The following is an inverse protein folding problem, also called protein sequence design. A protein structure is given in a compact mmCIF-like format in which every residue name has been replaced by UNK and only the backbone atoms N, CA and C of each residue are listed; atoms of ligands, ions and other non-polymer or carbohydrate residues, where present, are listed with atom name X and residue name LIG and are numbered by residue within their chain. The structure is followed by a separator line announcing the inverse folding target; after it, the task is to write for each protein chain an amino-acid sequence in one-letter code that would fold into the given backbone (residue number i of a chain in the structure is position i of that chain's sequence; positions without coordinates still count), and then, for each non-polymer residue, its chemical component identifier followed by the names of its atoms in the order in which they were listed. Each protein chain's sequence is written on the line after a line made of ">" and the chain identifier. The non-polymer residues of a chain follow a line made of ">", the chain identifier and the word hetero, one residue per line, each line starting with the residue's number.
data_IF_069476655872
#
_entry.id   IF_069476655872
#
_cell.length_a   1.000
_cell.length_b   1.000
_cell.length_c   1.000
_cell.angle_alpha   90.00
_cell.angle_beta   90.00
_cell.angle_gamma   90.00
#
_symmetry.space_group_name_H-M   'P 1'
#
loop_
_entity.id
_entity.type
_entity.pdbx_description
1 polymer ?
#
# COMPACT_ATOMS: atom_id res chain seq x y z
N UNK A 1 23.71 8.40 7.07
CA UNK A 1 23.71 7.53 8.43
C UNK A 1 22.85 6.62 8.16
N UNK A 2 23.49 5.30 7.77
CA UNK A 2 22.98 4.01 7.59
C UNK A 2 22.35 3.24 8.45
N UNK A 3 21.15 3.32 9.57
CA UNK A 3 21.11 2.69 10.90
C UNK A 3 20.31 1.03 9.67
N UNK A 4 20.91 0.53 8.90
CA UNK A 4 20.12 -0.78 9.09
C UNK A 4 19.68 -1.50 9.92
N UNK A 5 18.14 -0.78 10.46
CA UNK A 5 17.51 -1.86 11.80
C UNK A 5 17.58 -3.20 11.23
N UNK A 6 18.48 -4.18 12.08
CA UNK A 6 18.36 -5.31 12.35
C UNK A 6 17.14 -6.02 12.14
N UNK A 7 17.19 -6.83 10.74
CA UNK A 7 15.61 -7.52 11.12
C UNK A 7 15.36 -8.29 12.00
N UNK A 8 14.42 -8.49 12.98
CA UNK A 8 14.20 -9.11 14.18
C UNK A 8 12.86 -10.07 13.68
N UNK A 9 12.99 -11.20 14.29
CA UNK A 9 12.00 -12.37 14.06
C UNK A 9 10.31 -11.87 13.97
N UNK A 10 10.13 -10.67 14.84
CA UNK A 10 8.94 -9.76 14.61
C UNK A 10 8.92 -9.11 13.19
N UNK A 11 9.60 -8.52 12.69
CA UNK A 11 9.83 -7.72 11.41
C UNK A 11 9.66 -8.92 10.51
N UNK A 12 9.93 -10.13 10.70
CA UNK A 12 9.86 -10.87 9.38
C UNK A 12 8.65 -11.43 9.45
N UNK A 13 8.22 -12.14 10.43
CA UNK A 13 6.59 -12.52 10.85
C UNK A 13 5.84 -11.24 10.01
N UNK A 14 5.91 -9.91 10.53
CA UNK A 14 4.97 -8.91 10.03
C UNK A 14 5.47 -9.02 8.59
N UNK A 15 6.49 -8.51 7.68
CA UNK A 15 7.12 -8.87 6.38
C UNK A 15 6.26 -9.71 5.38
N UNK A 16 6.70 -11.22 6.42
CA UNK A 16 6.00 -12.40 5.61
C UNK A 16 4.00 -12.30 5.26
N UNK A 17 3.63 -11.79 6.62
CA UNK A 17 2.10 -11.37 6.80
C UNK A 17 1.65 -10.63 5.11
N UNK A 18 2.35 -9.75 5.15
CA UNK A 18 2.16 -8.51 3.97
C UNK A 18 2.01 -9.18 2.86
N UNK A 19 3.41 -10.23 2.62
CA UNK A 19 3.45 -10.61 1.40
C UNK A 19 2.90 -11.43 1.48
N UNK A 20 2.41 -12.19 1.62
CA UNK A 20 0.81 -13.13 1.02
C UNK A 20 -0.23 -12.32 0.99
N UNK A 21 -0.68 -11.50 2.00
CA UNK A 21 -2.33 -10.49 1.55
C UNK A 21 -1.65 -10.35 0.13
N UNK A 22 -2.62 -9.80 -1.02
CA UNK A 22 -3.35 -9.43 -1.80
C UNK A 22 -4.42 -8.75 -1.56
N UNK A 23 -4.92 -8.01 -0.40
CA UNK A 23 -5.91 -7.35 -0.42
C UNK A 23 -5.26 -6.04 0.36
N UNK A 24 -3.89 -5.53 0.49
CA UNK A 24 -3.36 -4.18 0.77
C UNK A 24 -3.97 -4.05 2.48
N UNK A 25 -4.04 -5.12 3.35
CA UNK A 25 -4.21 -5.22 4.30
C UNK A 25 -4.16 -3.47 5.56
N UNK A 26 -4.86 -3.27 5.96
CA UNK A 26 -4.35 -2.26 6.95
C UNK A 26 -3.91 -2.55 8.66
N UNK A 27 -3.37 -1.99 9.24
CA UNK A 27 -2.10 -2.06 10.19
C UNK A 27 -3.03 -3.09 11.31
N UNK A 28 -4.14 -3.08 11.10
CA UNK A 28 -5.09 -3.43 12.36
C UNK A 28 -5.53 -5.02 11.71
N UNK A 29 -5.55 -5.22 10.66
CA UNK A 29 -5.40 -6.42 10.01
C UNK A 29 -4.33 -6.83 9.78
N UNK A 30 -3.34 -6.94 9.63
CA UNK A 30 -2.04 -7.36 9.96
C UNK A 30 -1.67 -7.56 11.22
N UNK A 31 -1.96 -7.03 12.27
CA UNK A 31 -1.75 -7.36 13.85
C UNK A 31 -3.02 -8.71 13.87
N UNK A 32 -3.87 -8.19 13.76
CA UNK A 32 -5.16 -9.48 14.12
C UNK A 32 -4.91 -11.09 13.42
N UNK A 33 -3.84 -10.82 12.27
CA UNK A 33 -3.50 -11.95 11.43
C UNK A 33 -2.00 -12.42 12.39
N UNK A 34 -0.72 -11.49 12.65
CA UNK A 34 0.22 -11.95 13.06
C UNK A 34 0.29 -12.59 14.82
N UNK A 35 -0.58 -11.53 15.39
CA UNK A 35 -1.00 -11.83 16.89
C UNK A 35 -1.31 -13.45 16.78
N UNK A 36 -1.48 -14.34 15.69
CA UNK A 36 -2.16 -15.75 16.06
C UNK A 36 -0.36 -16.61 16.04
N UNK A 37 0.67 -15.59 15.61
CA UNK A 37 1.83 -16.51 15.29
C UNK A 37 3.05 -15.85 16.88
N UNK A 38 2.14 -14.72 17.08
CA UNK A 38 3.06 -13.97 18.15
C UNK A 38 1.81 -13.07 18.80
N UNK A 39 1.76 -13.71 20.08
CA UNK A 39 0.39 -13.92 20.95
C UNK A 39 0.63 -12.41 21.74
N UNK A 40 2.18 -12.01 22.02
CA UNK A 40 2.65 -10.85 23.41
C UNK A 40 2.79 -9.99 21.99
N UNK A 41 2.92 -10.14 21.07
CA UNK A 41 3.09 -8.45 19.98
C UNK A 41 1.94 -7.66 20.29
N UNK A 42 2.13 -6.15 20.63
CA UNK A 42 1.15 -5.17 20.86
C UNK A 42 1.01 -4.70 19.28
N UNK A 43 -0.13 -4.05 19.11
CA UNK A 43 -0.97 -3.16 17.93
C UNK A 43 0.00 -2.05 17.64
N UNK A 44 0.65 -1.28 19.01
CA UNK A 44 1.71 -0.08 18.64
C UNK A 44 3.28 -0.74 18.39
N UNK A 45 3.76 -2.32 18.23
CA UNK A 45 4.90 -2.56 17.46
C UNK A 45 4.50 -3.11 16.24
N UNK A 46 3.34 -3.47 16.01
CA UNK A 46 3.07 -3.76 14.56
C UNK A 46 3.40 -2.36 13.50
N UNK A 47 2.57 -1.74 14.22
CA UNK A 47 2.59 0.17 13.52
C UNK A 47 3.83 0.57 13.26
N UNK A 48 4.91 0.05 14.47
CA UNK A 48 6.34 0.71 14.52
C UNK A 48 7.32 0.17 13.38
N UNK A 49 6.98 -1.43 13.27
CA UNK A 49 7.60 -2.41 12.26
C UNK A 49 7.21 -2.40 11.07
N UNK A 50 5.80 -1.86 10.64
CA UNK A 50 4.95 -1.21 9.34
C UNK A 50 5.78 0.08 9.07
N UNK A 51 6.01 1.04 9.76
CA UNK A 51 6.73 2.50 9.85
C UNK A 51 7.99 2.08 9.12
N UNK A 52 8.46 1.31 9.67
CA UNK A 52 9.94 1.32 9.47
C UNK A 52 10.29 0.24 8.27
N UNK A 53 9.62 -0.50 8.21
CA UNK A 53 9.67 -1.98 6.89
C UNK A 53 8.84 -0.21 5.28
N UNK A 54 8.40 0.56 5.67
CA UNK A 54 7.96 1.40 4.73
C UNK A 54 9.26 2.49 4.54
N UNK A 55 9.82 2.93 5.69
CA UNK A 55 10.84 3.61 5.61
C UNK A 55 12.20 2.89 4.74
N UNK A 56 12.18 1.62 4.95
CA UNK A 56 13.41 0.62 4.40
C UNK A 56 12.87 0.78 3.16
N UNK A 57 12.04 0.52 2.86
CA UNK A 57 11.55 -0.22 1.20
C UNK A 57 10.85 -1.44 1.08
N UNK A 58 11.12 -1.84 2.03
CA UNK A 58 10.08 -3.13 2.11
C UNK A 58 8.90 -3.80 2.04
N UNK A 59 8.06 -2.46 2.20
CA UNK A 59 6.55 -2.58 1.77
C UNK A 59 6.55 -0.88 1.49
N UNK A 60 4.88 -1.52 0.28
CA UNK A 60 4.59 0.20 0.39
C UNK A 60 4.00 0.71 1.19
N UNK A 61 3.34 1.95 1.58
CA UNK A 61 2.30 2.50 2.12
C UNK A 61 1.24 3.34 1.28
N UNK A 62 0.01 2.95 1.49
CA UNK A 62 -1.01 3.34 0.75
C UNK A 62 -1.98 4.25 1.65
N UNK A 63 -2.20 5.68 1.14
CA UNK A 63 -2.70 6.36 2.08
C UNK A 63 -3.32 7.23 1.43
N UNK A 64 -5.00 6.97 1.06
CA UNK A 64 -6.06 7.82 0.80
C UNK A 64 -6.43 8.82 1.45
N UNK A 65 -6.94 10.01 1.07
CA UNK A 65 -7.22 10.82 2.35
C UNK A 65 -9.02 10.73 2.90
N UNK A 66 -8.90 10.30 3.93
CA UNK A 66 -10.21 9.91 4.59
C UNK A 66 -10.33 8.37 4.41
N UNK A 67 -9.76 7.45 4.16
CA UNK A 67 -9.09 5.96 4.68
C UNK A 67 -8.40 5.72 4.95
N UNK A 68 -8.39 4.45 6.22
CA UNK A 68 -7.46 3.97 6.60
C UNK A 68 -6.44 3.35 6.21
N UNK A 69 -4.92 3.57 6.12
CA UNK A 69 -4.04 3.39 6.00
C UNK A 69 -3.77 1.71 5.57
N UNK A 70 -3.39 1.55 4.30
CA UNK A 70 -3.11 0.02 4.21
C UNK A 70 -1.70 0.03 3.40
N UNK A 71 -1.27 -1.61 3.40
CA UNK A 71 0.09 -2.16 3.12
C UNK A 71 0.54 -2.54 2.30
N UNK A 72 1.05 -2.62 1.49
CA UNK A 72 1.96 -3.61 0.16
C UNK A 72 2.93 -4.10 0.23
N UNK A 73 3.26 -5.64 0.20
CA UNK A 73 3.91 -6.51 0.49
C UNK A 73 4.95 -6.54 -0.71
N UNK A 74 4.27 -6.06 -2.11
CA UNK A 74 4.71 -6.61 -2.80
C UNK A 74 5.83 -5.47 -3.73
N UNK A 75 6.97 -5.27 -4.18
CA UNK A 75 8.04 -4.65 -4.54
C UNK A 75 7.99 -4.28 -6.08
N UNK A 76 7.01 -5.56 -6.73
CA UNK A 76 7.15 -5.01 -8.39
C UNK A 76 6.09 -4.07 -8.43
N UNK A 77 6.82 -3.00 -9.92
CA UNK A 77 6.19 -1.89 -10.27
C UNK A 77 4.38 -2.53 -10.82
N UNK A 78 3.38 -1.72 -10.42
CA UNK A 78 2.02 -2.02 -10.61
C UNK A 78 1.43 -0.87 -9.93
N UNK A 79 0.45 -0.77 -11.11
CA UNK A 79 -0.96 0.66 -10.15
C UNK A 79 -1.60 -0.29 -9.00
N UNK A 80 -2.20 1.08 -8.55
CA UNK A 80 -3.59 0.85 -7.27
C UNK A 80 -4.59 1.57 -8.05
N UNK A 81 -5.49 0.76 -8.00
CA UNK A 81 -7.24 1.35 -7.99
C UNK A 81 -7.52 0.83 -6.87
N UNK A 82 -8.58 2.54 -6.07
CA UNK A 82 -8.55 2.19 -4.68
C UNK A 82 -10.57 3.07 -5.15
N UNK A 83 -10.99 2.09 -4.82
CA UNK A 83 -12.71 2.30 -4.24
C UNK A 83 -13.04 3.26 -3.31
N UNK A 84 -13.54 4.04 -3.40
CA UNK A 84 -13.93 5.69 -2.80
C UNK A 84 -15.22 5.45 -2.53
N UNK A 85 -15.99 4.48 -1.89
CA UNK A 85 -16.94 4.14 -0.78
C UNK A 85 -16.37 2.99 -0.14
N UNK A 86 -15.71 1.91 -0.32
CA UNK A 86 -15.62 0.96 0.95
C UNK A 86 -14.07 0.84 1.08
N UNK A 87 -13.08 1.39 0.35
CA UNK A 87 -11.51 1.87 0.57
C UNK A 87 -10.86 0.49 0.24
N UNK A 88 -11.49 -0.51 -0.80
CA UNK A 88 -10.94 -1.49 -1.34
C UNK A 88 -9.63 -1.16 -1.98
N UNK A 89 -8.76 -1.71 -2.19
CA UNK A 89 -7.72 -1.02 -3.19
C UNK A 89 -7.32 -2.83 -4.25
N UNK A 90 -7.17 -2.34 -5.18
CA UNK A 90 -6.97 -3.70 -6.24
C UNK A 90 -5.90 -3.24 -6.98
N UNK A 91 -4.87 -4.26 -7.26
CA UNK A 91 -4.13 -3.69 -8.59
C UNK A 91 -4.15 -3.93 -9.50
N UNK A 92 -3.12 -3.12 -10.50
CA UNK A 92 -3.68 -3.32 -12.12
C UNK A 92 -2.06 -3.02 -12.51
N UNK A 93 -2.25 -3.76 -13.84
CA UNK A 93 -0.90 -3.68 -14.13
C UNK A 93 -0.60 -2.34 -14.74
N UNK A 94 1.12 -2.62 -14.52
CA UNK A 94 1.70 -0.94 -14.98
C UNK A 94 1.80 -0.70 -16.33
N UNK A 95 1.33 0.62 -16.22
CA UNK A 95 1.56 1.13 -18.02
C UNK A 95 2.23 2.24 -18.03
N UNK A 96 3.40 2.07 -19.08
CA UNK A 96 4.82 2.31 -19.23
C UNK A 96 3.95 4.33 -19.79
N UNK A 97 3.08 4.24 -20.46
CA UNK A 97 2.48 5.63 -21.17
C UNK A 97 2.22 6.30 -19.92
N UNK A 98 1.60 5.96 -18.99
CA UNK A 98 1.95 7.42 -17.55
C UNK A 98 3.28 8.03 -17.73
N UNK A 99 4.30 7.27 -17.41
CA UNK A 99 5.86 7.48 -17.40
C UNK A 99 5.84 8.99 -18.64
N UNK A 100 6.05 8.66 -19.92
CA UNK A 100 6.06 9.38 -20.75
C UNK A 100 4.96 10.62 -20.84
N UNK A 101 3.47 10.60 -20.97
CA UNK A 101 3.17 11.76 -20.33
C UNK A 101 4.29 12.43 -19.34
N UNK A 102 3.89 12.36 -18.51
CA UNK A 102 4.62 12.78 -17.16
C UNK A 102 5.74 13.60 -17.72
N UNK A 103 6.95 12.67 -18.25
CA UNK A 103 8.09 13.00 -18.93
C UNK A 103 7.93 14.25 -19.84
N UNK A 104 7.09 14.20 -20.87
CA UNK A 104 6.60 15.36 -21.56
C UNK A 104 6.29 16.58 -20.92
N UNK A 105 5.45 16.35 -20.29
CA UNK A 105 4.60 17.78 -19.52
C UNK A 105 6.03 18.26 -18.76
N UNK A 106 7.02 17.88 -18.28
CA UNK A 106 7.87 18.34 -17.95
C UNK A 106 9.34 18.93 -18.13
N UNK A 107 9.12 18.55 -19.54
CA UNK A 107 10.28 18.59 -20.60
C UNK A 107 10.49 20.63 -20.45
N UNK A 108 9.76 21.07 -20.37
CA UNK A 108 10.12 22.71 -20.23
C UNK A 108 9.74 23.31 -18.60
N UNK A 109 9.41 22.49 -17.92
CA UNK A 109 9.49 23.05 -15.97
C UNK A 109 10.77 23.35 -15.49
N UNK A 110 11.76 23.18 -16.10
CA UNK A 110 12.91 23.23 -15.30
C UNK A 110 13.43 22.30 -14.08
N UNK A 111 12.55 21.66 -13.65
CA UNK A 111 12.15 20.40 -13.01
C UNK A 111 12.98 19.45 -12.72
N UNK A 112 13.63 18.93 -12.11
CA UNK A 112 14.33 17.41 -12.34
C UNK A 112 13.30 16.04 -11.32
N UNK A 113 12.63 16.04 -12.39
CA UNK A 113 11.70 14.64 -11.55
C UNK A 113 12.49 13.62 -11.20
N UNK A 114 11.72 13.34 -9.49
CA UNK A 114 12.37 12.64 -8.49
C UNK A 114 11.79 11.53 -8.35
N UNK A 115 10.36 11.37 -9.15
CA UNK A 115 9.41 10.14 -8.95
C UNK A 115 8.06 10.95 -9.42
N UNK A 116 7.08 9.77 -9.67
CA UNK A 116 5.81 9.74 -10.02
C UNK A 116 5.18 8.84 -9.47
N UNK A 117 3.63 9.38 -8.90
CA UNK A 117 3.00 8.56 -7.80
C UNK A 117 1.67 8.87 -8.88
N UNK A 118 0.77 7.39 -9.69
CA UNK A 118 -0.16 7.98 -9.79
C UNK A 118 -1.41 7.13 -9.01
N UNK A 119 -2.44 7.90 -8.51
CA UNK A 119 -3.19 7.31 -7.82
C UNK A 119 -4.66 7.31 -8.59
N UNK A 120 -5.48 5.89 -8.52
CA UNK A 120 -6.41 5.82 -9.65
C UNK A 120 -7.62 5.64 -8.27
N UNK A 121 -8.39 6.40 -8.49
CA UNK A 121 -9.91 6.42 -7.67
C UNK A 121 -11.21 6.08 -8.65
N UNK A 122 -11.96 5.23 -8.35
CA UNK A 122 -13.16 4.94 -8.59
C UNK A 122 -14.16 3.96 -7.90
N UNK A 123 -15.25 2.76 -8.19
CA UNK A 123 -16.09 2.45 -6.97
C UNK A 123 -15.57 0.82 -7.93
N UNK A 124 -15.66 -0.27 -6.60
CA UNK A 124 -15.60 -1.56 -7.36
C UNK A 124 -16.83 -2.27 -7.88
N UNK A 125 -16.67 -2.89 -8.16
CA UNK A 125 -18.05 -4.29 -8.74
C UNK A 125 -18.78 -4.64 -7.41
N UNK A 126 -18.33 -4.46 -6.45
CA UNK A 126 -19.03 -5.06 -5.25
C UNK A 126 -20.42 -3.33 -5.00
N UNK A 127 -19.62 -2.10 -4.60
CA UNK A 127 -20.02 -1.03 -4.23
C UNK A 127 -21.24 -0.90 -5.62
N UNK A 128 -21.10 -0.84 -6.87
CA UNK A 128 -21.96 -0.53 -7.84
C UNK A 128 -22.40 -1.94 -8.10
N UNK A 129 -22.65 -3.23 -7.94
CA UNK A 129 -23.94 -4.00 -7.45
C UNK A 129 -24.94 -3.72 -6.64
N UNK A 130 -24.53 -3.22 -5.19
CA UNK A 130 -24.90 -2.68 -4.32
C UNK A 130 -26.08 -0.89 -4.59
N UNK A 131 -25.75 -0.48 -5.50
CA UNK A 131 -26.48 0.65 -6.05
C UNK A 131 -27.14 0.42 -7.08
N UNK A 132 -27.12 -0.49 -7.60
CA UNK A 132 -27.84 -1.12 -8.58
C UNK A 132 -29.49 -1.89 -7.76
N UNK A 133 -29.16 -2.71 -6.55
CA UNK A 133 -30.57 -3.18 -6.27
C UNK A 133 -31.01 -2.33 -4.93
N UNK A 134 -30.23 -0.90 -4.54
CA UNK A 134 -31.21 -0.22 -4.06
C UNK A 134 -31.77 0.79 -4.72
N UNK A 135 -31.92 0.71 -6.01
CA UNK A 135 -32.33 1.56 -7.40
C UNK A 135 -34.21 0.88 -7.70
#
# INVERSE_FOLDING_TARGET
>A
MNTGKRMTRQRRIILDDIRKSRSHPTADEVYESVRKRLPRISLGTVYRNLDLLARTGEVRKISIAGKQMRFDGDKSDHMHITCVRCGRVTDLPDDPRYCEVCRETLADSGFMLQSVSVELLGVCPDCREEEDVER
#
